data_IF_339156727665
#
_entry.id   IF_339156727665
#
_cell.length_a   1.000
_cell.length_b   1.000
_cell.length_c   1.000
_cell.angle_alpha   90.00
_cell.angle_beta   90.00
_cell.angle_gamma   90.00
#
_symmetry.space_group_name_H-M   'P 1'
#
loop_
_entity.id
_entity.type
_entity.pdbx_description
1 polymer ?
#
# COMPACT_ATOMS: atom_id res chain seq x y z
N UNK A 1 -13.44 39.67 64.85
CA UNK A 1 -13.81 40.92 63.95
C UNK A 1 -13.97 40.92 62.68
N UNK A 2 -14.69 41.04 61.89
CA UNK A 2 -14.75 40.87 60.36
C UNK A 2 -14.10 39.77 59.54
N UNK A 3 -15.01 39.27 59.56
CA UNK A 3 -14.28 38.08 58.06
C UNK A 3 -15.75 37.36 57.35
N UNK A 4 -16.96 38.41 57.31
CA UNK A 4 -18.40 38.25 56.68
C UNK A 4 -18.11 39.13 55.18
N UNK A 5 -17.94 40.10 54.73
CA UNK A 5 -17.91 40.55 53.75
C UNK A 5 -17.63 40.94 52.60
N UNK A 6 -16.84 39.76 52.17
CA UNK A 6 -16.43 39.86 50.59
C UNK A 6 -17.14 38.79 49.53
N UNK A 7 -17.48 37.83 50.52
CA UNK A 7 -18.30 36.63 49.80
C UNK A 7 -19.74 36.94 49.40
N UNK A 8 -20.19 38.04 49.69
CA UNK A 8 -21.43 38.19 48.97
C UNK A 8 -21.64 39.41 47.60
N UNK A 9 -20.12 39.84 47.73
CA UNK A 9 -20.14 40.87 46.67
C UNK A 9 -19.73 40.24 45.33
N UNK A 10 -18.88 38.83 45.61
CA UNK A 10 -18.65 37.79 44.07
C UNK A 10 -19.52 37.61 43.23
N UNK A 11 -20.74 36.94 44.51
CA UNK A 11 -21.90 35.99 44.05
C UNK A 11 -22.81 36.88 43.07
N UNK A 12 -22.95 38.01 43.60
CA UNK A 12 -23.77 39.37 42.82
C UNK A 12 -23.06 39.38 41.39
N UNK A 13 -22.21 39.75 41.62
CA UNK A 13 -20.61 40.20 40.09
C UNK A 13 -21.01 38.98 39.10
N UNK A 14 -20.91 37.47 39.52
CA UNK A 14 -21.33 36.30 38.73
C UNK A 14 -22.74 36.28 38.35
N UNK A 15 -23.50 36.75 38.89
CA UNK A 15 -24.73 36.27 38.85
C UNK A 15 -25.26 37.72 37.71
N UNK A 16 -24.97 38.62 37.68
CA UNK A 16 -25.12 39.87 36.57
C UNK A 16 -24.52 39.45 35.38
N UNK A 17 -22.96 38.81 35.67
CA UNK A 17 -22.24 38.58 34.22
C UNK A 17 -22.80 37.41 33.67
N UNK A 18 -23.35 36.24 34.38
CA UNK A 18 -24.47 35.47 33.43
C UNK A 18 -25.82 35.68 32.81
N UNK A 19 -26.51 36.83 33.75
CA UNK A 19 -27.22 37.42 33.42
C UNK A 19 -27.59 38.32 31.57
N UNK A 20 -26.15 39.40 31.64
CA UNK A 20 -25.64 39.87 31.05
C UNK A 20 -25.55 38.79 29.49
N UNK A 21 -24.60 38.10 30.09
CA UNK A 21 -24.09 36.86 28.50
C UNK A 21 -25.47 35.68 28.03
N UNK A 22 -26.24 36.04 28.87
CA UNK A 22 -27.50 35.14 28.10
C UNK A 22 -28.34 36.13 27.59
N UNK A 23 -28.25 37.40 27.80
CA UNK A 23 -29.22 38.64 27.31
C UNK A 23 -28.52 38.93 25.57
N UNK A 24 -27.12 39.01 25.42
CA UNK A 24 -26.34 39.10 24.41
C UNK A 24 -26.24 38.35 23.38
N UNK A 25 -26.41 36.87 23.89
CA UNK A 25 -27.05 35.76 23.39
C UNK A 25 -28.12 35.42 22.80
N UNK A 26 -29.38 35.76 23.57
CA UNK A 26 -30.86 35.80 23.23
C UNK A 26 -30.66 36.69 22.06
N UNK A 27 -30.53 37.99 22.10
CA UNK A 27 -30.01 38.91 20.94
C UNK A 27 -29.58 38.40 19.51
N UNK A 28 -28.08 38.17 19.78
CA UNK A 28 -27.39 37.31 18.73
C UNK A 28 -28.56 35.99 18.05
N UNK A 29 -29.15 35.81 18.47
CA UNK A 29 -30.03 34.40 18.18
C UNK A 29 -30.75 34.98 17.71
N UNK A 30 -31.96 36.23 18.08
CA UNK A 30 -32.88 36.93 17.13
C UNK A 30 -32.39 37.26 15.74
N UNK A 31 -31.02 38.07 16.28
CA UNK A 31 -30.98 38.59 14.83
C UNK A 31 -30.29 37.51 13.94
N UNK A 32 -29.31 36.84 14.05
CA UNK A 32 -29.96 35.37 12.81
C UNK A 32 -31.07 34.80 12.32
N UNK A 33 -32.29 34.61 13.05
CA UNK A 33 -33.27 34.50 12.86
C UNK A 33 -33.92 35.55 12.10
N UNK A 34 -34.18 36.63 11.95
CA UNK A 34 -34.23 38.03 11.32
C UNK A 34 -33.58 37.78 10.31
N UNK A 35 -32.13 37.43 10.19
CA UNK A 35 -30.84 37.42 8.56
C UNK A 35 -31.39 36.07 8.00
N UNK A 36 -32.17 35.33 8.72
CA UNK A 36 -32.61 33.91 7.83
C UNK A 36 -33.77 33.83 7.14
N UNK A 37 -35.25 34.78 7.89
CA UNK A 37 -36.04 35.10 7.04
C UNK A 37 -36.23 35.69 6.18
N UNK A 38 -34.99 36.87 6.13
CA UNK A 38 -34.92 38.05 5.23
C UNK A 38 -34.36 37.10 3.84
N UNK A 39 -33.80 36.23 3.95
CA UNK A 39 -33.21 35.50 3.29
C UNK A 39 -33.67 34.48 2.53
N UNK A 40 -34.73 34.28 3.35
CA UNK A 40 -35.64 32.84 2.29
C UNK A 40 -36.70 33.88 1.81
N UNK A 41 -36.90 35.13 2.53
CA UNK A 41 -38.06 36.16 1.27
C UNK A 41 -37.39 36.77 0.01
N UNK A 42 -35.75 36.77 0.23
CA UNK A 42 -35.22 37.29 -1.29
C UNK A 42 -34.82 36.10 -2.28
N UNK A 43 -35.32 34.74 -2.05
CA UNK A 43 -35.27 33.80 -2.52
C UNK A 43 -36.88 33.61 -3.23
N UNK A 44 -37.87 33.99 -2.66
CA UNK A 44 -39.45 33.81 -3.38
C UNK A 44 -39.84 34.61 -4.20
N UNK A 45 -38.71 35.86 -4.72
CA UNK A 45 -39.33 36.77 -5.34
C UNK A 45 -38.94 37.35 -6.93
N UNK A 46 -37.94 36.30 -7.18
CA UNK A 46 -37.30 36.17 -8.25
C UNK A 46 -37.36 34.80 -9.63
N UNK A 47 -38.63 34.75 -8.73
CA UNK A 47 -39.31 32.86 -9.69
C UNK A 47 -40.53 33.52 -10.61
N UNK A 48 -40.52 34.75 -11.63
CA UNK A 48 -41.39 34.43 -12.48
C UNK A 48 -40.36 34.98 -14.12
N UNK A 49 -39.71 34.50 -14.54
CA UNK A 49 -39.57 34.32 -15.67
C UNK A 49 -38.56 33.22 -16.26
N UNK A 50 -39.55 32.18 -16.93
CA UNK A 50 -39.03 30.56 -16.94
C UNK A 50 -38.95 30.62 -18.70
N UNK A 51 -37.71 31.29 -19.05
CA UNK A 51 -36.56 30.46 -20.15
C UNK A 51 -36.68 29.66 -19.94
N UNK A 52 -37.19 28.51 -20.57
CA UNK A 52 -37.18 26.94 -20.41
C UNK A 52 -35.80 27.00 -21.21
N UNK A 53 -34.65 27.09 -20.77
CA UNK A 53 -33.47 26.52 -20.76
C UNK A 53 -33.25 25.27 -20.49
N UNK A 54 -33.74 24.53 -21.73
CA UNK A 54 -33.69 22.88 -21.81
C UNK A 54 -32.10 22.49 -21.46
N UNK A 55 -32.41 22.21 -19.96
CA UNK A 55 -30.51 21.61 -19.62
C UNK A 55 -30.51 20.58 -20.46
N UNK A 56 -29.81 20.81 -21.39
CA UNK A 56 -28.63 19.83 -22.26
C UNK A 56 -28.20 18.82 -21.38
N UNK A 57 -29.02 17.73 -21.23
CA UNK A 57 -27.95 16.62 -20.57
C UNK A 57 -26.73 16.59 -21.30
N UNK A 58 -25.40 17.09 -20.12
CA UNK A 58 -24.28 16.52 -21.02
C UNK A 58 -24.40 15.29 -21.32
N UNK A 59 -24.45 14.92 -22.15
CA UNK A 59 -23.76 13.22 -22.43
C UNK A 59 -22.80 13.68 -22.00
N UNK A 60 -22.42 12.80 -21.05
CA UNK A 60 -20.79 12.63 -20.52
C UNK A 60 -20.08 11.94 -22.41
N UNK A 61 -19.38 12.82 -22.96
CA UNK A 61 -18.26 12.67 -24.17
C UNK A 61 -17.48 11.93 -23.73
N UNK A 62 -17.87 10.38 -23.70
CA UNK A 62 -16.33 8.93 -23.78
C UNK A 62 -15.45 9.88 -24.42
N UNK A 63 -14.17 9.70 -24.10
CA UNK A 63 -13.48 10.27 -24.01
C UNK A 63 -12.90 8.97 -24.94
N UNK A 64 -12.13 9.51 -26.43
CA UNK A 64 -12.51 8.18 -27.46
C UNK A 64 -10.93 7.59 -26.94
N UNK A 65 -10.35 8.50 -26.53
CA UNK A 65 -8.80 7.82 -26.31
C UNK A 65 -8.85 6.90 -25.23
N UNK A 66 -9.99 6.53 -24.15
CA UNK A 66 -9.88 6.00 -22.73
C UNK A 66 -9.49 4.41 -23.39
N UNK A 67 -8.76 3.91 -22.44
CA UNK A 67 -8.25 2.64 -22.72
C UNK A 67 -9.42 1.33 -22.48
N UNK A 68 -9.55 0.65 -23.40
CA UNK A 68 -10.38 -0.23 -23.45
C UNK A 68 -9.71 -1.73 -23.86
N UNK A 69 -10.08 -1.91 -22.81
CA UNK A 69 -8.93 -3.45 -22.65
C UNK A 69 -10.03 -4.75 -22.54
N UNK A 70 -9.08 -6.01 -23.47
CA UNK A 70 -9.34 -7.49 -23.79
C UNK A 70 -8.37 -7.60 -22.70
N UNK A 71 -8.95 -8.69 -22.13
CA UNK A 71 -8.49 -9.71 -21.08
C UNK A 71 -8.04 -10.87 -22.33
N UNK A 72 -6.26 -11.01 -21.91
CA UNK A 72 -5.60 -11.99 -22.41
C UNK A 72 -5.73 -13.61 -20.98
N UNK A 73 -5.53 -13.02 -20.24
CA UNK A 73 -5.33 -14.01 -18.88
C UNK A 73 -5.64 -13.35 -17.94
N UNK A 74 -6.34 -14.16 -16.93
CA UNK A 74 -7.04 -13.59 -15.85
C UNK A 74 -6.76 -15.07 -14.77
N UNK A 75 -6.29 -14.56 -13.31
CA UNK A 75 -5.92 -15.73 -12.99
C UNK A 75 -6.76 -15.88 -11.80
N UNK A 76 -7.34 -16.28 -11.04
CA UNK A 76 -8.38 -16.58 -10.17
C UNK A 76 -7.36 -15.97 -8.72
N UNK A 77 -7.82 -14.78 -7.65
CA UNK A 77 -7.60 -13.98 -6.74
C UNK A 77 -8.68 -14.17 -5.30
N UNK A 78 -7.94 -13.98 -4.47
CA UNK A 78 -9.05 -13.39 -3.43
C UNK A 78 -9.13 -11.97 -3.18
N UNK A 79 -10.06 -11.65 -2.50
CA UNK A 79 -10.67 -10.39 -2.70
C UNK A 79 -10.08 -9.00 -2.50
N UNK A 80 -10.43 -7.79 -2.68
CA UNK A 80 -9.57 -6.82 -2.76
C UNK A 80 -9.87 -6.27 -1.19
N UNK A 81 -8.70 -6.29 -0.26
CA UNK A 81 -8.24 -5.81 1.16
C UNK A 81 -8.05 -4.38 0.94
N UNK A 82 -7.87 -3.59 2.28
CA UNK A 82 -7.40 -3.00 2.39
C UNK A 82 -6.63 -1.85 3.54
N UNK A 83 -5.29 -1.62 3.16
CA UNK A 83 -3.98 -1.70 3.99
C UNK A 83 -4.27 0.08 5.01
N UNK A 84 -5.33 0.53 4.61
CA UNK A 84 -5.73 2.40 4.94
C UNK A 84 -4.24 3.03 5.38
N UNK A 85 -4.42 3.57 6.37
CA UNK A 85 -2.38 4.38 6.78
C UNK A 85 -1.93 3.24 7.56
N UNK A 86 -1.87 2.30 6.74
CA UNK A 86 -0.43 1.83 7.24
C UNK A 86 0.41 1.60 6.32
N UNK A 87 1.79 1.29 6.75
CA UNK A 87 2.85 0.93 5.51
C UNK A 87 3.38 -0.38 5.01
N UNK A 88 2.20 -1.02 5.41
CA UNK A 88 2.19 -2.83 4.79
C UNK A 88 1.86 -3.33 3.89
N UNK A 89 1.68 -2.22 2.60
CA UNK A 89 1.60 -2.81 1.27
C UNK A 89 2.50 -4.49 0.87
N UNK A 90 3.76 -4.44 1.71
CA UNK A 90 4.61 -5.81 1.18
C UNK A 90 3.74 -6.88 1.72
N UNK A 91 2.91 -7.07 3.23
CA UNK A 91 2.38 -7.89 3.78
C UNK A 91 0.99 -8.02 3.06
N UNK A 92 0.39 -7.22 2.74
CA UNK A 92 -1.23 -7.51 2.18
C UNK A 92 -0.70 -8.02 0.82
N UNK A 93 -0.16 -7.39 -0.41
CA UNK A 93 0.31 -7.88 -1.52
C UNK A 93 0.76 -9.45 -1.49
N UNK A 94 1.82 -9.70 -0.70
CA UNK A 94 2.63 -11.14 -0.35
C UNK A 94 1.52 -12.10 0.00
N UNK A 95 0.70 -11.87 1.63
CA UNK A 95 -0.70 -12.75 1.79
C UNK A 95 -1.55 -12.78 0.52
N UNK A 96 -1.93 -11.82 -0.05
CA UNK A 96 -3.00 -12.57 -1.22
C UNK A 96 -1.53 -13.02 -2.43
N UNK A 97 -0.76 -13.17 -2.60
CA UNK A 97 -0.09 -13.82 -3.35
C UNK A 97 0.18 -15.27 -2.88
N UNK A 98 0.06 -15.88 -1.44
CA UNK A 98 -0.08 -16.70 -1.06
C UNK A 98 -1.77 -17.17 -0.65
N UNK A 99 -2.20 -16.61 -0.55
CA UNK A 99 -3.68 -17.21 -0.87
C UNK A 99 -4.17 -17.53 -1.60
N UNK A 100 -3.16 -16.62 -3.18
CA UNK A 100 -4.36 -16.80 -4.15
C UNK A 100 -3.32 -18.69 -5.03
N UNK A 101 -2.05 -18.73 -4.26
CA UNK A 101 -0.95 -19.83 -4.31
C UNK A 101 -2.01 -20.84 -4.07
N UNK A 102 -2.51 -20.86 -2.77
CA UNK A 102 -3.52 -21.88 -1.77
C UNK A 102 -4.67 -22.25 -3.01
N UNK A 103 -5.43 -21.08 -3.35
CA UNK A 103 -6.99 -21.27 -3.93
C UNK A 103 -6.05 -22.35 -4.83
N UNK A 104 -5.07 -21.73 -5.80
CA UNK A 104 -4.71 -22.31 -6.84
C UNK A 104 -4.66 -24.04 -6.48
N UNK A 105 -4.29 -24.43 -5.71
CA UNK A 105 -3.89 -25.54 -5.59
C UNK A 105 -5.09 -26.49 -4.66
N UNK A 106 -5.58 -25.72 -3.66
CA UNK A 106 -6.63 -26.51 -3.06
C UNK A 106 -8.13 -26.06 -3.26
N UNK A 107 -8.22 -25.25 -4.32
CA UNK A 107 -9.70 -24.65 -4.73
C UNK A 107 -10.58 -23.96 -3.66
N UNK A 108 -9.82 -23.68 -2.69
CA UNK A 108 -10.42 -23.24 -1.48
C UNK A 108 -9.89 -21.55 -1.22
N UNK A 109 -10.45 -20.80 -0.75
CA UNK A 109 -10.34 -19.65 -0.25
C UNK A 109 -9.97 -19.65 1.23
N UNK A 110 -8.72 -18.56 1.40
CA UNK A 110 -8.36 -18.40 2.62
C UNK A 110 -8.18 -16.72 2.90
N UNK A 111 -8.37 -15.94 4.14
CA UNK A 111 -8.71 -15.32 4.60
C UNK A 111 -7.11 -15.42 5.41
N UNK A 112 -5.90 -14.74 5.33
CA UNK A 112 -4.49 -15.20 6.14
C UNK A 112 -4.65 -13.49 6.99
N UNK A 113 -4.37 -13.52 8.27
CA UNK A 113 -4.33 -12.48 8.92
C UNK A 113 -2.81 -12.00 8.91
N UNK A 114 -2.60 -10.14 8.03
CA UNK A 114 -1.78 -9.71 8.40
C UNK A 114 -1.36 -8.79 9.09
N UNK A 115 -2.14 -9.07 10.50
CA UNK A 115 -1.28 -8.58 11.87
C UNK A 115 -0.69 -9.43 12.98
N UNK A 116 -1.32 -10.75 12.40
CA UNK A 116 0.03 -11.58 12.71
C UNK A 116 1.27 -11.42 12.01
N UNK A 117 1.45 -11.47 10.70
CA UNK A 117 2.86 -11.37 10.15
C UNK A 117 3.33 -10.13 10.67
N UNK A 118 2.54 -8.83 10.60
CA UNK A 118 3.35 -7.50 11.55
C UNK A 118 4.07 -7.90 12.94
N UNK A 119 3.08 -8.63 13.90
CA UNK A 119 3.61 -8.39 15.21
C UNK A 119 4.72 -9.64 15.26
N UNK A 120 5.00 -11.09 14.42
CA UNK A 120 6.36 -11.00 14.55
C UNK A 120 7.00 -10.74 13.79
N UNK A 121 6.92 -9.64 12.67
CA UNK A 121 8.01 -9.40 12.19
C UNK A 121 8.37 -8.00 12.54
N UNK A 122 7.52 -7.12 13.34
CA UNK A 122 7.98 -5.77 13.74
C UNK A 122 8.78 -6.75 15.10
N UNK A 123 8.36 -7.46 15.54
CA UNK A 123 9.43 -7.71 16.85
C UNK A 123 10.89 -8.66 16.61
N UNK A 124 10.75 -9.01 15.60
CA UNK A 124 12.47 -9.79 14.89
C UNK A 124 13.12 -8.32 14.66
N UNK A 125 12.40 -7.42 13.71
CA UNK A 125 13.19 -6.17 13.17
C UNK A 125 13.59 -5.52 14.31
N UNK A 126 13.03 -5.38 15.71
CA UNK A 126 13.65 -4.86 17.11
C UNK A 126 14.21 -5.55 17.25
N UNK A 127 14.45 -6.46 17.10
CA UNK A 127 15.52 -7.60 17.96
C UNK A 127 16.83 -7.09 16.70
N UNK A 128 16.54 -7.04 15.55
CA UNK A 128 18.15 -6.92 14.61
C UNK A 128 18.73 -5.39 15.13
N UNK A 129 17.53 -4.78 15.18
CA UNK A 129 18.07 -3.19 15.60
C UNK A 129 18.60 -2.95 16.66
N UNK A 130 18.09 -3.49 17.82
CA UNK A 130 18.72 -3.68 19.02
C UNK A 130 20.45 -4.33 19.21
N UNK A 131 20.51 -5.19 18.05
CA UNK A 131 21.45 -5.93 18.28
C UNK A 131 22.42 -5.07 17.17
N UNK A 132 21.75 -4.21 16.40
CA UNK A 132 22.70 -3.30 15.79
C UNK A 132 23.08 -1.89 16.07
N UNK A 133 22.68 -2.20 17.27
CA UNK A 133 23.00 -0.77 18.57
C UNK A 133 22.66 0.69 17.56
N UNK A 134 21.43 0.45 16.89
CA UNK A 134 20.18 1.44 16.57
C UNK A 134 20.89 1.61 15.21
N UNK A 135 21.58 1.12 14.41
CA UNK A 135 21.88 1.13 13.08
C UNK A 135 21.38 0.83 12.21
N UNK A 136 20.40 -0.22 12.39
CA UNK A 136 19.44 -0.75 11.48
C UNK A 136 18.27 -0.21 11.72
N UNK A 137 17.60 0.31 10.08
CA UNK A 137 16.49 1.01 9.72
C UNK A 137 15.00 0.48 10.59
N UNK A 138 14.56 0.77 11.54
CA UNK A 138 13.50 0.14 11.75
C UNK A 138 11.58 0.79 11.28
N UNK A 139 11.19 0.51 10.47
CA UNK A 139 9.66 1.46 9.73
C UNK A 139 8.69 0.42 9.61
N UNK A 140 7.71 1.19 8.80
CA UNK A 140 6.96 0.25 8.90
C UNK A 140 6.50 -0.81 7.81
N UNK A 141 7.86 -0.86 6.47
CA UNK A 141 8.03 -1.28 5.51
C UNK A 141 8.33 -2.93 5.91
N UNK A 142 8.71 -3.47 4.53
CA UNK A 142 9.33 -5.02 4.36
C UNK A 142 9.12 -5.12 3.33
N UNK A 143 9.55 -6.57 3.23
CA UNK A 143 9.85 -7.28 2.01
C UNK A 143 9.00 -8.13 2.16
N UNK A 144 8.60 -9.03 0.70
CA UNK A 144 7.64 -10.47 0.28
C UNK A 144 8.19 -11.13 1.16
N UNK A 145 9.91 -11.33 0.98
CA UNK A 145 10.76 -12.20 1.93
C UNK A 145 10.20 -12.33 3.57
N UNK A 146 9.52 -11.24 4.14
CA UNK A 146 9.43 -11.19 5.27
C UNK A 146 8.05 -12.18 5.69
N UNK A 147 7.20 -12.14 4.70
CA UNK A 147 6.19 -12.69 4.97
C UNK A 147 6.33 -14.32 4.75
N UNK A 148 7.43 -14.85 3.88
CA UNK A 148 7.53 -15.95 3.42
C UNK A 148 8.62 -16.40 4.71
N UNK A 149 9.34 -15.54 5.68
CA UNK A 149 10.13 -16.00 6.81
C UNK A 149 8.88 -16.61 7.86
N UNK A 150 8.08 -15.17 8.34
CA UNK A 150 7.19 -15.19 9.40
C UNK A 150 6.35 -17.13 8.99
N UNK A 151 5.53 -17.00 7.85
CA UNK A 151 5.06 -18.35 7.93
C UNK A 151 6.23 -19.83 7.75
N UNK A 152 6.82 -19.56 7.36
CA UNK A 152 7.63 -20.85 7.48
C UNK A 152 8.18 -20.98 8.98
N UNK A 153 8.91 -19.82 9.90
CA UNK A 153 9.23 -20.19 11.31
C UNK A 153 7.96 -19.93 12.59
N UNK A 154 7.05 -19.15 12.25
CA UNK A 154 5.94 -18.51 13.27
C UNK A 154 4.61 -19.25 12.66
N UNK A 155 4.61 -19.72 11.64
CA UNK A 155 3.12 -20.03 10.83
C UNK A 155 2.52 -18.99 10.94
N UNK A 156 0.73 -19.14 10.92
CA UNK A 156 -0.85 -18.41 10.52
C UNK A 156 -1.49 -18.62 11.09
N UNK A 157 -2.42 -17.54 10.97
CA UNK A 157 -3.32 -18.05 11.68
C UNK A 157 -4.70 -17.23 10.93
N UNK A 158 -6.01 -17.56 10.57
CA UNK A 158 -6.46 -16.95 9.53
C UNK A 158 -6.87 -15.53 10.09
N UNK A 159 -7.54 -14.42 9.45
CA UNK A 159 -7.95 -13.31 9.85
C UNK A 159 -9.17 -13.22 11.40
N UNK A 160 -10.11 -14.35 11.12
CA UNK A 160 -10.80 -14.29 12.07
C UNK A 160 -10.36 -15.00 13.49
N UNK A 161 -9.54 -15.82 13.24
CA UNK A 161 -8.57 -15.77 15.05
C UNK A 161 -7.77 -15.23 15.54
N UNK A 162 -7.59 -14.08 14.96
CA UNK A 162 -7.25 -12.63 15.81
C UNK A 162 -7.77 -12.00 16.19
N UNK A 163 -7.73 -11.63 17.15
CA UNK A 163 -8.20 -10.24 17.93
C UNK A 163 -8.36 -9.07 17.17
N UNK A 164 -9.20 -8.14 16.99
CA UNK A 164 -9.32 -6.68 16.23
C UNK A 164 -8.08 -6.13 16.96
N UNK A 165 -7.49 -5.49 15.99
CA UNK A 165 -6.26 -4.53 15.84
C UNK A 165 -6.60 -3.05 16.88
N UNK A 166 -6.05 -2.33 17.86
CA UNK A 166 -6.20 -1.02 18.27
C UNK A 166 -5.78 -0.19 17.18
N UNK A 167 -5.15 -0.48 16.58
CA UNK A 167 -4.86 0.63 15.20
C UNK A 167 -6.20 0.93 14.75
N UNK A 168 -7.64 0.11 14.85
CA UNK A 168 -8.87 0.68 14.32
C UNK A 168 -9.07 1.73 14.85
N UNK A 169 -9.20 2.38 15.95
CA UNK A 169 -9.42 3.73 16.57
C UNK A 169 -11.46 3.58 16.75
N UNK A 170 -11.76 1.92 16.57
CA UNK A 170 -12.85 2.23 16.37
C UNK A 170 -13.70 2.18 14.85
N UNK A 171 -13.05 2.36 13.94
CA UNK A 171 -13.37 2.19 12.38
C UNK A 171 -13.04 0.60 11.84
N UNK A 172 -13.22 0.37 10.59
CA UNK A 172 -12.58 -0.64 10.05
C UNK A 172 -11.83 -0.86 9.27
N UNK A 173 -10.76 0.40 9.75
CA UNK A 173 -9.70 0.75 8.57
C UNK A 173 -8.41 0.59 9.95
N UNK A 174 -6.85 -0.06 9.52
CA UNK A 174 -6.36 0.16 10.15
C UNK A 174 -5.27 1.82 10.15
N UNK A 175 -5.06 2.52 11.58
CA UNK A 175 -3.90 3.79 11.28
C UNK A 175 -2.85 3.82 12.26
N UNK A 176 -1.62 3.22 11.83
CA UNK A 176 -0.49 3.07 12.54
C UNK A 176 0.49 4.19 12.45
N UNK A 177 0.12 5.46 12.59
CA UNK A 177 0.54 6.68 12.71
C UNK A 177 0.84 6.73 14.69
N UNK A 178 -0.31 6.48 15.39
CA UNK A 178 0.10 6.10 16.89
C UNK A 178 0.66 5.19 17.30
N UNK A 179 0.71 3.68 17.15
CA UNK A 179 0.94 2.95 16.48
C UNK A 179 3.02 2.96 16.68
N UNK A 180 3.33 3.50 15.35
CA UNK A 180 4.67 3.89 15.14
C UNK A 180 5.44 4.94 16.08
N UNK A 181 4.75 6.07 16.21
CA UNK A 181 5.14 7.57 17.14
C UNK A 181 5.53 6.39 18.76
N UNK A 182 4.61 5.21 19.03
CA UNK A 182 5.20 5.04 20.08
C UNK A 182 6.13 3.61 19.96
N UNK A 183 6.13 2.74 19.43
CA UNK A 183 6.77 1.75 19.22
C UNK A 183 8.56 1.79 18.50
N UNK A 184 8.53 2.76 17.75
CA UNK A 184 9.79 3.45 16.92
C UNK A 184 10.74 3.62 18.57
N UNK A 185 10.20 4.92 19.09
CA UNK A 185 10.94 5.64 20.16
C UNK A 185 11.54 4.62 21.14
N UNK A 186 10.49 3.62 21.33
CA UNK A 186 10.80 2.22 22.47
C UNK A 186 12.03 1.64 22.45
N UNK A 187 11.29 1.27 20.72
CA UNK A 187 13.09 0.69 20.27
C UNK A 187 14.13 1.56 20.62
N UNK A 188 14.38 2.57 20.35
CA UNK A 188 15.40 3.73 19.72
C UNK A 188 15.88 3.78 20.97
N UNK A 189 15.15 3.91 21.91
CA UNK A 189 15.74 4.33 23.59
C UNK A 189 16.24 2.16 24.08
N UNK A 190 15.82 1.63 23.74
CA UNK A 190 16.46 0.33 23.90
C UNK A 190 17.91 0.30 23.11
N UNK A 191 18.07 0.73 22.00
CA UNK A 191 18.86 0.27 21.16
C UNK A 191 19.88 1.09 21.50
N UNK A 192 19.71 2.52 21.69
CA UNK A 192 20.73 3.93 21.84
C UNK A 192 20.99 3.69 23.32
N UNK A 193 20.68 2.66 24.46
CA UNK A 193 21.14 2.81 25.67
C UNK A 193 22.53 3.50 25.76
N UNK A 194 22.86 3.94 26.91
CA UNK A 194 24.21 4.01 27.13
C UNK A 194 24.74 2.75 28.24
N UNK A 195 23.80 2.06 28.92
CA UNK A 195 24.04 1.16 29.66
C UNK A 195 24.91 0.17 29.29
N UNK A 196 26.08 -0.17 30.44
CA UNK A 196 26.68 -1.13 29.25
C UNK A 196 26.27 -2.57 29.49
N UNK A 197 24.97 -2.90 29.94
CA UNK A 197 24.81 -4.22 29.60
C UNK A 197 23.33 -3.74 29.74
N UNK A 198 22.09 -4.76 29.01
CA UNK A 198 20.84 -4.67 29.05
C UNK A 198 19.92 -5.74 29.09
N UNK A 199 19.03 -5.52 29.74
CA UNK A 199 18.52 -6.57 30.19
C UNK A 199 17.69 -7.05 28.93
N UNK A 200 16.89 -8.73 28.81
CA UNK A 200 15.95 -8.78 27.36
C UNK A 200 14.75 -8.58 27.92
N UNK A 201 14.17 -8.35 29.55
CA UNK A 201 12.84 -7.56 29.38
C UNK A 201 12.07 -6.70 28.73
N UNK A 202 12.92 -5.49 28.16
CA UNK A 202 12.77 -4.94 27.13
C UNK A 202 11.12 -5.76 25.59
N UNK A 203 11.89 -7.02 25.54
CA UNK A 203 11.43 -7.66 24.32
C UNK A 203 9.74 -7.77 24.51
N UNK A 204 9.31 -7.68 26.57
CA UNK A 204 8.22 -8.18 27.06
C UNK A 204 6.87 -6.95 27.05
N UNK A 205 8.30 -5.58 27.00
CA UNK A 205 7.49 -4.24 27.06
C UNK A 205 6.73 -4.39 25.32
N UNK A 206 8.03 -4.50 24.35
CA UNK A 206 7.46 -4.39 23.52
C UNK A 206 6.32 -5.58 22.73
N UNK A 207 6.35 -6.53 23.39
CA UNK A 207 5.09 -7.27 22.90
C UNK A 207 3.68 -7.11 23.26
N UNK A 208 3.97 -6.29 25.00
CA UNK A 208 2.50 -5.54 25.14
C UNK A 208 2.34 -4.55 24.15
N UNK A 209 3.27 -3.70 23.72
CA UNK A 209 2.89 -2.95 22.33
C UNK A 209 2.28 -3.18 21.03
N UNK A 210 2.71 -4.22 20.53
CA UNK A 210 2.74 -5.00 19.36
C UNK A 210 1.42 -5.95 19.95
N UNK A 211 0.59 -6.34 20.94
CA UNK A 211 -0.34 -6.60 21.40
C UNK A 211 -1.66 -5.86 21.05
N UNK A 212 -0.93 -4.84 21.91
CA UNK A 212 -2.03 -4.02 22.03
C UNK A 212 -3.05 -3.26 20.97
N UNK A 213 -1.55 -2.60 19.99
CA UNK A 213 -2.31 -2.10 18.35
C UNK A 213 -2.53 -3.26 17.66
N UNK A 214 -1.84 -4.55 17.30
CA UNK A 214 -1.93 -4.99 16.56
C UNK A 214 -2.94 -6.30 16.93
N UNK A 215 -3.14 -6.60 18.02
CA UNK A 215 -4.07 -7.95 18.36
C UNK A 215 -2.86 -9.11 18.90
N UNK A 216 -3.58 -9.65 19.88
CA UNK A 216 -2.80 -10.92 20.12
C UNK A 216 -2.44 -12.05 19.57
N UNK A 217 -1.51 -12.65 19.36
CA UNK A 217 -1.52 -13.96 18.38
C UNK A 217 -2.05 -15.00 19.07
N UNK A 218 -2.77 -15.77 18.73
CA UNK A 218 -3.19 -16.92 19.77
C UNK A 218 -1.47 -17.82 19.38
N UNK A 219 -2.02 -18.67 20.36
CA UNK A 219 -1.66 -20.06 20.76
C UNK A 219 -2.07 -21.13 20.24
N UNK A 220 -3.11 -20.95 20.07
CA UNK A 220 -4.29 -21.99 19.49
C UNK A 220 -5.47 -21.51 19.06
N UNK A 221 -6.25 -21.92 17.94
CA UNK A 221 -7.26 -21.19 17.87
C UNK A 221 -8.11 -22.34 16.88
N UNK A 222 -9.37 -22.23 17.01
CA UNK A 222 -10.50 -23.11 16.26
C UNK A 222 -10.78 -22.55 14.18
N UNK A 223 -10.44 -23.47 13.69
CA UNK A 223 -11.02 -23.15 12.46
C UNK A 223 -11.31 -24.63 11.74
N UNK A 224 -12.91 -24.11 11.29
CA UNK A 224 -13.46 -25.21 10.29
C UNK A 224 -13.38 -26.64 11.28
N UNK A 225 -14.08 -26.33 12.23
CA UNK A 225 -14.23 -27.47 13.99
C UNK A 225 -12.78 -28.14 14.12
N UNK A 226 -11.63 -28.12 13.78
CA UNK A 226 -10.27 -28.12 14.01
C UNK A 226 -10.03 -27.56 15.35
N UNK A 227 -8.64 -28.05 15.90
CA UNK A 227 -7.95 -26.70 16.52
C UNK A 227 -6.57 -27.00 16.13
N UNK A 228 -5.69 -25.98 15.66
CA UNK A 228 -4.66 -25.17 15.08
C UNK A 228 -3.43 -24.89 16.13
N UNK A 229 -2.29 -24.80 16.29
CA UNK A 229 -1.43 -24.10 16.27
C UNK A 229 -1.45 -23.17 14.79
N UNK A 230 -0.45 -21.65 14.82
CA UNK A 230 -0.54 -21.69 13.77
C UNK A 230 0.47 -22.12 12.68
N UNK A 231 1.30 -22.89 13.09
CA UNK A 231 2.46 -23.68 12.34
C UNK A 231 1.62 -25.07 11.97
N UNK A 232 0.70 -25.52 12.64
CA UNK A 232 0.02 -26.67 12.16
C UNK A 232 -1.23 -25.94 11.07
N UNK A 233 -1.57 -24.85 11.05
CA UNK A 233 -2.10 -24.25 10.20
C UNK A 233 -1.59 -23.62 8.97
N UNK A 234 -0.28 -23.24 9.04
CA UNK A 234 0.36 -22.84 8.49
C UNK A 234 0.85 -24.40 7.31
N UNK A 235 1.02 -25.31 7.96
CA UNK A 235 1.11 -26.52 7.76
C UNK A 235 0.34 -26.88 6.46
N UNK A 236 -1.38 -26.90 7.26
CA UNK A 236 -2.40 -27.61 6.73
C UNK A 236 -2.60 -26.86 5.33
N UNK A 237 -2.18 -25.62 4.66
CA UNK A 237 -2.64 -25.08 3.89
C UNK A 237 -2.35 -26.02 2.70
N UNK A 238 -0.95 -26.59 2.61
CA UNK A 238 -0.61 -27.55 1.33
C UNK A 238 0.89 -27.25 0.81
N UNK A 239 1.38 -25.72 0.74
CA UNK A 239 2.72 -25.47 0.22
C UNK A 239 3.48 -25.19 0.85
N UNK A 240 4.59 -25.89 0.36
CA UNK A 240 5.68 -26.01 0.10
C UNK A 240 6.62 -24.46 0.47
N UNK A 241 6.73 -23.97 1.48
CA UNK A 241 7.66 -22.61 1.31
C UNK A 241 8.66 -22.52 0.86
N UNK A 242 9.52 -23.32 0.57
CA UNK A 242 10.75 -23.64 -0.49
C UNK A 242 10.87 -23.34 -2.02
N UNK A 243 9.37 -23.68 -2.22
CA UNK A 243 9.04 -23.46 -3.43
C UNK A 243 9.22 -21.57 -3.79
N UNK A 244 9.55 -20.63 -3.14
CA UNK A 244 9.42 -19.56 -3.53
C UNK A 244 10.78 -18.68 -3.42
N UNK A 245 10.77 -18.11 -4.58
CA UNK A 245 11.88 -17.14 -4.78
C UNK A 245 11.71 -15.79 -5.05
N UNK A 246 12.81 -15.31 -4.87
CA UNK A 246 12.90 -13.82 -5.20
C UNK A 246 13.52 -14.03 -6.35
N UNK A 247 13.02 -12.33 -7.52
CA UNK A 247 13.94 -12.30 -8.35
C UNK A 247 13.78 -10.51 -8.74
N UNK A 248 15.38 -10.38 -9.18
CA UNK A 248 15.79 -9.04 -9.69
C UNK A 248 16.66 -9.06 -10.78
N UNK A 249 17.07 -7.51 -11.57
CA UNK A 249 17.66 -7.22 -12.32
C UNK A 249 18.65 -6.48 -12.42
N UNK A 250 19.81 -6.56 -12.01
CA UNK A 250 21.00 -5.40 -11.72
C UNK A 250 22.14 -5.03 -12.18
N UNK A 251 22.66 -4.86 -13.22
CA UNK A 251 24.62 -5.26 -13.31
C UNK A 251 24.95 -5.08 -12.68
N UNK A 252 25.17 -4.20 -11.09
CA UNK A 252 26.21 -4.08 -10.81
C UNK A 252 26.59 -5.36 -9.86
N UNK A 253 25.97 -6.43 -9.89
CA UNK A 253 26.04 -7.40 -9.63
C UNK A 253 25.85 -8.66 -10.56
N UNK A 254 26.69 -9.94 -10.85
CA UNK A 254 26.66 -10.96 -11.59
C UNK A 254 25.54 -11.29 -12.27
N UNK A 255 25.01 -11.43 -13.44
CA UNK A 255 23.85 -12.14 -13.74
C UNK A 255 23.27 -13.73 -12.72
N UNK A 256 22.48 -14.60 -13.18
CA UNK A 256 22.52 -15.75 -12.32
C UNK A 256 23.46 -16.42 -10.85
N UNK A 257 23.52 -15.01 -10.03
CA UNK A 257 23.76 -15.01 -8.96
C UNK A 257 22.45 -14.90 -8.22
N UNK A 258 22.77 -14.91 -6.90
CA UNK A 258 22.27 -14.09 -5.62
C UNK A 258 22.50 -13.17 -5.07
N UNK A 259 21.88 -11.95 -4.95
CA UNK A 259 22.52 -10.81 -3.70
C UNK A 259 21.03 -10.34 -2.71
N UNK A 260 21.66 -9.66 -2.01
CA UNK A 260 20.17 -8.91 -0.84
C UNK A 260 20.34 -7.46 -1.76
N UNK A 261 19.26 -7.37 -2.00
CA UNK A 261 18.92 -6.20 -2.90
C UNK A 261 19.19 -4.79 -1.94
N UNK A 262 19.65 -3.88 -1.89
CA UNK A 262 20.03 -2.71 -1.15
C UNK A 262 19.35 -1.72 -0.97
N UNK A 263 17.93 -2.06 -0.50
CA UNK A 263 17.03 -1.60 0.40
C UNK A 263 16.96 -1.34 1.71
N UNK A 264 16.19 -0.55 2.11
CA UNK A 264 16.08 -0.16 3.40
C UNK A 264 15.29 -1.29 3.92
N UNK A 265 13.78 -1.69 3.41
CA UNK A 265 12.99 -2.27 3.59
C UNK A 265 13.51 -3.96 3.73
N UNK A 266 14.24 -4.66 3.00
CA UNK A 266 15.29 -5.70 2.85
C UNK A 266 16.03 -5.58 3.74
N UNK A 267 15.46 -5.56 5.47
CA UNK A 267 16.26 -5.76 6.69
C UNK A 267 17.27 -7.16 6.95
N UNK A 268 16.39 -8.04 6.54
CA UNK A 268 16.53 -9.80 6.56
C UNK A 268 17.63 -9.90 5.69
N UNK A 269 17.65 -9.20 4.50
CA UNK A 269 18.97 -9.17 3.35
C UNK A 269 19.04 -10.49 2.78
N UNK A 270 17.47 -11.29 2.31
CA UNK A 270 17.48 -12.66 1.89
C UNK A 270 18.07 -12.22 0.60
N UNK A 271 19.21 -13.22 -0.37
CA UNK A 271 19.28 -13.29 -1.19
C UNK A 271 18.32 -12.89 -2.86
N UNK A 272 18.21 -12.32 -3.62
CA UNK A 272 17.12 -12.18 -5.02
C UNK A 272 18.15 -12.90 -6.16
N UNK A 273 17.65 -13.56 -6.81
CA UNK A 273 18.15 -14.09 -8.13
C UNK A 273 18.07 -13.16 -9.16
N UNK A 274 19.30 -12.92 -9.06
CA UNK A 274 19.90 -11.70 -10.47
C UNK A 274 19.63 -12.50 -11.85
N UNK A 275 18.83 -11.74 -12.56
CA UNK A 275 18.73 -12.13 -14.27
C UNK A 275 18.42 -10.98 -15.18
N UNK A 276 19.13 -10.99 -16.24
CA UNK A 276 19.04 -10.00 -17.40
C UNK A 276 17.64 -9.69 -17.15
N UNK A 277 16.62 -8.12 -17.60
CA UNK A 277 15.79 -7.25 -17.56
C UNK A 277 14.70 -8.36 -18.48
N UNK A 278 15.01 -8.97 -19.60
CA UNK A 278 13.87 -9.31 -20.45
C UNK A 278 13.64 -11.00 -20.24
N UNK A 279 14.83 -11.56 -19.24
CA UNK A 279 14.32 -13.18 -18.52
C UNK A 279 13.72 -12.49 -17.00
N UNK A 280 13.79 -11.92 -16.68
CA UNK A 280 13.31 -11.00 -15.27
C UNK A 280 11.29 -10.74 -16.13
N UNK A 281 11.61 -10.27 -17.36
CA UNK A 281 9.91 -10.05 -17.63
C UNK A 281 9.33 -11.29 -18.01
N UNK A 282 10.31 -11.83 -19.05
CA UNK A 282 9.69 -13.47 -19.33
C UNK A 282 8.79 -13.92 -18.04
N UNK A 283 9.30 -14.28 -17.03
CA UNK A 283 9.47 -15.06 -16.22
C UNK A 283 7.87 -14.58 -15.55
N UNK A 284 7.69 -13.19 -15.47
CA UNK A 284 6.06 -12.64 -15.02
C UNK A 284 4.90 -13.40 -16.41
N UNK A 285 5.43 -12.88 -17.16
CA UNK A 285 4.51 -13.62 -18.50
C UNK A 285 4.26 -14.96 -17.63
N UNK A 286 5.36 -15.89 -18.13
CA UNK A 286 5.23 -17.26 -17.87
C UNK A 286 4.40 -17.45 -16.85
N UNK A 287 4.37 -17.13 -15.31
CA UNK A 287 3.83 -17.50 -14.21
C UNK A 287 2.41 -17.03 -14.37
N UNK A 288 2.28 -15.39 -14.75
CA UNK A 288 0.23 -15.29 -15.32
C UNK A 288 0.23 -16.30 -16.24
N UNK A 289 0.68 -16.54 -17.11
CA UNK A 289 0.10 -17.60 -18.56
C UNK A 289 -0.19 -19.11 -18.00
N UNK A 290 0.62 -19.56 -16.94
CA UNK A 290 0.50 -20.97 -16.49
C UNK A 290 -0.32 -20.96 -15.12
N UNK A 291 -1.19 -19.87 -14.61
CA UNK A 291 -1.98 -19.48 -13.67
C UNK A 291 -1.24 -19.59 -12.23
N UNK A 292 -0.01 -18.89 -12.16
CA UNK A 292 0.48 -18.13 -11.23
C UNK A 292 0.27 -17.16 -10.83
N UNK A 293 0.56 -16.31 -10.09
CA UNK A 293 0.33 -14.73 -9.55
C UNK A 293 2.04 -14.45 -9.23
N UNK A 294 2.09 -13.42 -8.93
CA UNK A 294 3.28 -12.60 -8.60
C UNK A 294 3.51 -11.59 -7.45
N UNK A 295 3.83 -11.63 -6.29
CA UNK A 295 4.02 -10.57 -5.39
C UNK A 295 5.28 -9.60 -5.83
N UNK A 296 4.43 -8.34 -6.45
CA UNK A 296 5.58 -7.87 -7.41
C UNK A 296 5.79 -6.31 -6.45
N UNK A 297 7.52 -5.86 -6.18
CA UNK A 297 7.80 -4.59 -5.15
C UNK A 297 8.31 -3.90 -6.23
N UNK A 298 7.86 -2.50 -6.18
CA UNK A 298 8.23 -1.75 -6.76
C UNK A 298 8.49 -0.65 -6.93
N UNK A 299 8.65 0.40 -7.70
CA UNK A 299 8.42 2.24 -7.51
C UNK A 299 6.80 2.82 -8.42
N UNK A 300 6.38 3.22 -7.29
CA UNK A 300 4.52 4.35 -7.77
C UNK A 300 4.79 5.39 -8.12
N UNK A 301 6.04 5.89 -7.34
CA UNK A 301 6.00 7.76 -7.12
C UNK A 301 5.92 8.64 -8.48
N UNK A 302 5.78 7.95 -9.21
CA UNK A 302 5.71 8.45 -10.64
C UNK A 302 4.37 9.17 -11.04
N UNK A 303 4.35 9.70 -11.41
CA UNK A 303 3.50 10.64 -12.27
C UNK A 303 2.34 9.69 -13.27
N UNK A 304 3.01 8.71 -13.95
CA UNK A 304 2.56 7.85 -14.80
C UNK A 304 1.77 6.72 -14.15
N UNK A 305 1.92 6.85 -13.06
CA UNK A 305 1.51 5.88 -11.71
C UNK A 305 -0.01 6.65 -11.16
N UNK A 306 -1.42 6.35 -11.81
CA UNK A 306 -2.35 7.12 -11.89
C UNK A 306 -3.19 6.77 -10.33
N UNK A 307 -4.05 7.16 -9.92
CA UNK A 307 -5.20 6.98 -8.73
C UNK A 307 -6.03 5.98 -9.16
N UNK A 308 -6.36 6.15 -10.81
CA UNK A 308 -7.28 6.00 -11.29
C UNK A 308 -7.34 4.48 -11.73
N UNK A 309 -6.37 3.90 -11.86
CA UNK A 309 -5.71 2.60 -11.58
C UNK A 309 -5.12 2.03 -13.38
N UNK A 310 -4.23 2.82 -13.96
CA UNK A 310 -4.05 3.27 -14.87
C UNK A 310 -1.80 3.39 -14.43
N UNK A 311 -1.20 2.35 -14.99
CA UNK A 311 -0.01 2.97 -15.36
C UNK A 311 1.03 2.74 -16.27
N UNK A 312 1.72 3.83 -17.18
CA UNK A 312 2.16 4.09 -18.27
C UNK A 312 3.89 4.42 -18.05
N UNK A 313 4.75 4.05 -18.48
CA UNK A 313 6.03 4.46 -18.22
C UNK A 313 6.43 5.63 -19.51
N UNK A 314 6.00 6.98 -18.68
CA UNK A 314 6.14 8.28 -19.49
C UNK A 314 7.69 8.96 -19.08
N UNK A 315 8.11 9.97 -19.79
CA UNK A 315 8.84 10.75 -20.04
C UNK A 315 8.77 11.88 -19.11
N UNK A 316 9.09 11.99 -17.39
CA UNK A 316 9.06 12.63 -16.56
C UNK A 316 9.33 13.64 -16.95
N UNK A 317 10.69 14.12 -17.63
CA UNK A 317 11.15 15.16 -18.17
C UNK A 317 10.67 15.81 -19.26
N UNK A 318 10.51 15.19 -20.27
CA UNK A 318 9.85 15.51 -21.48
C UNK A 318 10.96 15.25 -21.99
N UNK A 319 11.83 15.41 -21.93
CA UNK A 319 13.14 15.33 -22.40
C UNK A 319 13.45 14.11 -23.73
N UNK A 320 12.62 13.53 -24.07
CA UNK A 320 12.57 12.73 -25.31
C UNK A 320 11.27 12.82 -26.10
N UNK A 321 10.29 13.00 -25.38
CA UNK A 321 9.06 12.81 -25.95
C UNK A 321 8.45 14.44 -26.55
N UNK A 322 9.07 15.31 -26.05
CA UNK A 322 8.61 16.85 -26.16
C UNK A 322 9.71 17.80 -26.42
N UNK A 323 9.66 18.75 -27.07
CA UNK A 323 10.50 19.82 -27.34
C UNK A 323 10.26 20.93 -27.30
N UNK A 324 11.14 21.99 -27.03
CA UNK A 324 10.54 23.22 -26.78
C UNK A 324 9.83 23.84 -25.81
N UNK A 325 9.27 24.90 -26.15
CA UNK A 325 7.85 25.00 -25.47
C UNK A 325 6.86 24.64 -25.10
N UNK A 326 6.54 23.03 -25.17
CA UNK A 326 5.46 21.97 -24.96
C UNK A 326 6.55 21.52 -23.70
N UNK A 327 8.03 20.92 -23.88
CA UNK A 327 8.62 20.70 -22.65
C UNK A 327 8.63 21.57 -21.61
N UNK A 328 8.65 22.60 -21.80
CA UNK A 328 8.67 23.78 -20.51
C UNK A 328 7.20 24.08 -19.85
N UNK A 329 6.14 23.79 -20.65
CA UNK A 329 5.11 23.34 -20.52
C UNK A 329 4.97 22.25 -19.49
N UNK A 330 5.22 21.19 -19.88
CA UNK A 330 5.10 19.98 -18.69
C UNK A 330 5.79 19.97 -17.84
N UNK A 331 6.87 20.57 -18.11
CA UNK A 331 8.25 20.67 -17.05
C UNK A 331 7.37 21.23 -15.81
N UNK A 332 6.30 22.56 -15.53
CA UNK A 332 5.79 23.55 -14.88
C UNK A 332 4.57 22.79 -14.21
N UNK A 333 3.85 21.58 -15.07
CA UNK A 333 2.90 21.37 -14.51
C UNK A 333 3.07 20.30 -13.18
N UNK A 334 1.87 20.38 -11.98
CA UNK A 334 2.15 19.93 -10.81
C UNK A 334 1.39 18.14 -11.00
N UNK A 335 2.15 17.13 -10.50
CA UNK A 335 1.66 15.72 -10.39
C UNK A 335 0.15 15.21 -10.80
N UNK A 336 -0.92 16.04 -10.37
CA UNK A 336 -2.05 16.03 -10.45
C UNK A 336 -2.21 16.39 -11.94
N UNK A 337 -2.17 17.32 -12.22
CA UNK A 337 -2.01 18.06 -13.49
C UNK A 337 -1.26 16.86 -14.71
N UNK A 338 -0.46 16.42 -14.23
CA UNK A 338 0.47 15.30 -15.29
C UNK A 338 -0.81 14.01 -15.48
N UNK A 339 -1.08 13.85 -14.28
CA UNK A 339 -2.08 12.26 -14.33
C UNK A 339 -3.19 13.42 -15.27
N UNK A 340 -4.04 13.86 -14.81
CA UNK A 340 -4.83 14.50 -15.80
C UNK A 340 -5.26 14.98 -17.34
N UNK A 341 -3.66 15.06 -17.59
CA UNK A 341 -3.74 15.09 -19.19
C UNK A 341 -3.18 13.84 -19.54
N UNK A 342 -2.88 12.52 -18.63
CA UNK A 342 -2.84 11.33 -19.00
C UNK A 342 -3.72 10.63 -19.22
N UNK A 343 -4.85 11.15 -18.21
CA UNK A 343 -5.89 10.12 -18.62
C UNK A 343 -7.15 11.13 -19.69
N UNK A 344 -6.60 11.97 -20.27
CA UNK A 344 -7.00 13.04 -21.18
C UNK A 344 -6.79 11.95 -22.35
N UNK A 345 -5.24 11.77 -22.99
CA UNK A 345 -4.65 11.81 -23.90
C UNK A 345 -4.52 9.78 -23.71
N UNK A 346 -4.92 9.04 -22.47
CA UNK A 346 -5.48 7.99 -22.78
C UNK A 346 -4.50 6.87 -23.46
N UNK A 347 -5.01 6.04 -24.45
CA UNK A 347 -4.32 4.82 -25.27
C UNK A 347 -3.29 6.18 -26.41
N UNK A 348 -3.19 7.34 -26.39
CA UNK A 348 -2.43 7.73 -27.56
C UNK A 348 -1.04 8.28 -26.70
N UNK A 349 -1.13 7.82 -25.38
CA UNK A 349 0.29 8.69 -24.99
C UNK A 349 1.16 7.58 -25.64
N UNK A 350 2.77 8.38 -25.64
CA UNK A 350 3.50 7.59 -26.18
C UNK A 350 4.53 6.98 -24.89
N UNK A 351 4.95 5.48 -24.83
CA UNK A 351 5.59 5.14 -23.76
C UNK A 351 6.99 5.17 -23.89
N UNK A 352 8.03 5.55 -22.96
CA UNK A 352 9.26 5.21 -23.04
C UNK A 352 9.41 3.22 -23.19
N UNK A 353 10.29 3.22 -23.49
CA UNK A 353 11.12 1.52 -23.75
C UNK A 353 11.94 1.44 -22.54
N UNK A 354 11.99 0.39 -21.68
CA UNK A 354 13.12 0.22 -20.83
C UNK A 354 14.60 -0.20 -21.14
N UNK A 355 15.26 0.11 -20.71
CA UNK A 355 16.53 -1.00 -20.94
C UNK A 355 17.41 -1.23 -19.59
N UNK A 356 17.72 -1.70 -19.36
CA UNK A 356 18.54 -2.11 -18.64
C UNK A 356 19.68 -1.52 -18.05
N UNK A 357 20.30 -1.02 -19.08
CA UNK A 357 20.96 0.22 -18.36
C UNK A 357 20.42 1.39 -17.64
N UNK A 358 19.32 2.28 -18.20
CA UNK A 358 18.75 2.93 -17.40
C UNK A 358 17.99 2.23 -16.04
N UNK A 359 17.29 1.49 -16.15
CA UNK A 359 16.73 1.43 -14.88
C UNK A 359 18.49 0.73 -13.07
N UNK A 360 19.25 0.34 -13.96
CA UNK A 360 20.72 0.81 -13.31
C UNK A 360 20.67 2.13 -12.73
N UNK A 361 21.07 2.74 -13.65
CA UNK A 361 21.05 4.06 -13.44
C UNK A 361 19.46 4.97 -12.61
N UNK A 362 18.93 4.65 -12.39
CA UNK A 362 17.44 4.62 -11.73
C UNK A 362 18.10 4.10 -10.17
N UNK A 363 18.07 3.01 -10.02
CA UNK A 363 18.58 2.57 -8.92
C UNK A 363 19.71 3.11 -8.24
N UNK A 364 20.64 3.28 -8.55
CA UNK A 364 22.00 3.99 -7.97
C UNK A 364 21.77 5.23 -7.76
N UNK A 365 20.83 6.43 -8.71
CA UNK A 365 20.75 7.82 -8.53
C UNK A 365 19.48 7.96 -7.30
N UNK A 366 18.71 6.73 -7.15
CA UNK A 366 17.64 7.07 -5.83
C UNK A 366 15.95 7.57 -6.76
N UNK A 367 16.19 7.30 -8.30
CA UNK A 367 15.05 7.53 -8.88
C UNK A 367 14.53 6.49 -9.39
N UNK A 368 14.84 5.36 -8.90
CA UNK A 368 13.75 4.12 -8.64
C UNK A 368 14.25 3.75 -7.24
N UNK A 369 12.83 3.74 -6.73
CA UNK A 369 12.96 3.62 -5.65
C UNK A 369 11.74 2.32 -4.74
N UNK A 370 11.70 1.67 -3.74
CA UNK A 370 10.84 0.83 -2.96
C UNK A 370 10.19 1.45 -2.25
N UNK A 371 8.68 1.26 -3.05
CA UNK A 371 7.57 2.08 -2.73
C UNK A 371 6.48 1.22 -1.96
N UNK A 372 6.27 -0.03 -3.17
CA UNK A 372 4.73 -0.44 -3.08
C UNK A 372 5.07 -1.64 -3.58
N UNK A 373 3.98 -2.73 -2.72
CA UNK A 373 3.69 -4.15 -2.90
C UNK A 373 2.64 -4.30 -3.56
N UNK A 374 2.50 -5.02 -4.58
CA UNK A 374 0.93 -4.85 -4.99
C UNK A 374 0.99 -6.80 -5.55
N UNK A 375 0.06 -7.00 -6.04
CA UNK A 375 -0.20 -8.82 -6.89
C UNK A 375 -0.43 -8.73 -8.13
N UNK A 376 0.37 -8.93 -9.60
CA UNK A 376 0.28 -9.64 -11.23
C UNK A 376 -0.30 -10.56 -10.54
N UNK A 377 -1.72 -10.75 -11.30
CA UNK A 377 -2.52 -11.57 -11.58
C UNK A 377 -3.29 -12.15 -13.03
N UNK A 378 -2.92 -10.93 -14.19
CA UNK A 378 -3.65 -11.16 -15.06
C UNK A 378 -3.00 -10.48 -16.15
N UNK A 379 -3.24 -10.57 -17.32
CA UNK A 379 -2.72 -9.86 -18.97
C UNK A 379 -3.40 -9.82 -19.53
N UNK A 380 -3.80 -7.76 -20.05
CA UNK A 380 -4.70 -7.37 -21.00
C UNK A 380 -3.73 -6.90 -22.12
N UNK A 381 -5.10 -6.58 -23.00
CA UNK A 381 -4.45 -5.02 -24.36
C UNK A 381 -5.82 -4.64 -24.25
N UNK A 382 -4.82 -3.11 -24.66
CA UNK A 382 -5.84 -1.78 -24.69
C UNK A 382 -6.15 -2.40 -26.37
N UNK A 383 -6.87 -1.38 -27.14
CA UNK A 383 -7.41 -1.12 -28.09
C UNK A 383 -6.50 -1.29 -29.30
N UNK A 384 -5.46 -0.82 -28.80
CA UNK A 384 -3.65 -0.25 -29.79
C UNK A 384 -3.08 -1.59 -29.80
N UNK A 385 -3.35 -2.46 -28.87
CA UNK A 385 -2.79 -3.54 -28.96
C UNK A 385 -1.34 -3.25 -27.69
N UNK A 386 -1.32 -2.43 -27.00
CA UNK A 386 -0.51 -2.27 -26.03
C UNK A 386 -0.81 -3.18 -24.41
N UNK A 387 -0.09 -4.35 -24.46
CA UNK A 387 -0.09 -5.02 -23.25
C UNK A 387 0.15 -4.06 -21.85
N UNK A 388 -0.78 -5.21 -20.69
CA UNK A 388 -0.97 -4.20 -19.54
C UNK A 388 -0.84 -5.82 -18.70
N UNK A 389 -0.42 -5.67 -17.86
CA UNK A 389 -0.70 -6.67 -16.60
C UNK A 389 -1.79 -6.12 -15.44
N UNK A 390 -2.51 -7.18 -15.29
CA UNK A 390 -3.71 -6.83 -14.24
C UNK A 390 -3.17 -7.14 -12.63
N UNK A 391 -3.18 -5.80 -11.88
CA UNK A 391 -2.44 -5.85 -10.94
C UNK A 391 -3.31 -5.52 -9.85
N UNK A 392 -3.50 -6.46 -8.81
CA UNK A 392 -4.38 -6.13 -7.51
C UNK A 392 -3.86 -5.04 -6.42
N UNK A 393 -4.26 -4.04 -5.86
CA UNK A 393 -3.82 -3.22 -4.90
C UNK A 393 -4.58 -3.43 -3.47
N UNK A 394 -4.03 -3.06 -2.34
CA UNK A 394 -4.84 -2.89 -1.50
C UNK A 394 -5.13 -1.69 -0.62
N UNK A 395 -5.84 -0.75 -1.85
CA UNK A 395 -6.42 0.58 -1.26
C UNK A 395 -7.60 0.23 -1.23
N UNK A 396 -8.19 -0.98 -1.07
CA UNK A 396 -9.71 -1.33 -0.99
C UNK A 396 -10.32 -0.82 -2.70
N UNK A 397 -11.57 -0.95 -2.51
CA UNK A 397 -12.04 -1.21 -4.33
C UNK A 397 -12.49 0.28 -4.57
N UNK A 398 -11.17 1.14 -4.81
CA UNK A 398 -10.91 2.28 -4.85
C UNK A 398 -11.11 1.91 -6.69
N UNK A 399 -11.10 3.51 -7.09
CA UNK A 399 -10.68 3.73 -8.57
C UNK A 399 -11.69 3.22 -9.88
N UNK A 400 -10.88 3.81 -10.93
CA UNK A 400 -12.27 2.76 -11.96
C UNK A 400 -12.54 1.47 -12.11
N UNK A 401 -11.09 0.90 -11.66
CA UNK A 401 -11.06 -0.40 -11.93
C UNK A 401 -11.39 -1.07 -10.34
N UNK A 402 -11.76 -0.73 -9.49
CA UNK A 402 -11.96 -1.17 -7.95
C UNK A 402 -10.77 -1.72 -7.68
N UNK A 403 -10.01 -1.06 -7.64
CA UNK A 403 -8.92 -1.81 -6.75
C UNK A 403 -7.92 -2.44 -7.69
N UNK A 404 -8.27 -2.63 -8.86
CA UNK A 404 -7.05 -3.46 -9.95
C UNK A 404 -6.51 -2.01 -10.46
N UNK A 405 -5.33 -2.33 -10.83
CA UNK A 405 -4.37 -1.57 -11.91
C UNK A 405 -4.36 -2.27 -12.76
N UNK A 406 -3.85 -1.77 -14.38
CA UNK A 406 -3.79 -1.72 -14.95
C UNK A 406 -2.80 -1.46 -15.59
N UNK A 407 -1.17 -1.86 -15.45
CA UNK A 407 0.41 -1.62 -15.70
C UNK A 407 0.91 -1.50 -16.55
N UNK A 408 1.05 -1.12 -17.64
CA UNK A 408 1.76 -1.50 -18.79
C UNK A 408 3.09 -2.39 -18.96
N UNK A 409 3.35 -3.49 -19.64
CA UNK A 409 5.12 -3.91 -19.17
C UNK A 409 5.62 -3.19 -19.19
N UNK A 410 5.95 -2.40 -20.03
CA UNK A 410 7.31 -1.34 -19.82
C UNK A 410 7.12 -0.47 -18.32
N UNK A 411 6.23 -0.36 -18.08
CA UNK A 411 5.77 0.21 -16.38
C UNK A 411 6.45 -0.79 -15.04
N UNK A 412 5.74 -1.98 -15.74
CA UNK A 412 6.64 -2.86 -14.72
C UNK A 412 7.88 -3.35 -14.76
N UNK A 413 8.34 -3.24 -16.22
CA UNK A 413 9.70 -3.80 -16.46
C UNK A 413 10.53 -3.09 -16.10
N UNK A 414 10.60 -1.29 -15.82
CA UNK A 414 11.09 -0.39 -15.44
C UNK A 414 10.98 -0.33 -14.38
N UNK A 415 10.31 -0.60 -13.81
CA UNK A 415 10.10 -0.18 -11.95
C UNK A 415 9.85 -1.56 -11.21
N UNK A 416 10.32 -2.60 -11.40
CA UNK A 416 10.48 -3.32 -10.32
C UNK A 416 11.72 -3.35 -9.66
N UNK A 417 11.36 -3.43 -8.11
CA UNK A 417 12.56 -3.51 -7.28
C UNK A 417 12.93 -5.04 -7.51
N UNK A 418 11.81 -5.81 -7.05
CA UNK A 418 12.49 -6.89 -7.15
C UNK A 418 10.67 -7.57 -6.80
N UNK A 419 10.60 -9.21 -7.36
CA UNK A 419 9.44 -9.53 -7.07
C UNK A 419 9.20 -11.25 -6.58
N UNK A 420 8.47 -11.57 -5.82
CA UNK A 420 8.43 -13.26 -5.42
C UNK A 420 8.01 -14.33 -6.23
N UNK A 421 7.91 -15.20 -6.56
CA UNK A 421 7.24 -16.09 -7.79
C UNK A 421 7.64 -17.49 -7.25
N UNK A 422 6.50 -18.63 -7.42
CA UNK A 422 6.75 -20.02 -7.26
C UNK A 422 7.56 -20.46 -8.24
N UNK A 423 8.92 -21.18 -7.91
CA UNK A 423 10.27 -21.67 -8.82
C UNK A 423 9.74 -22.30 -10.29
N UNK A 424 8.58 -22.95 -9.63
CA UNK A 424 7.10 -23.44 -11.18
C UNK A 424 6.76 -22.81 -12.02
N UNK A 425 7.15 -21.32 -11.70
CA UNK A 425 6.54 -20.30 -12.56
C UNK A 425 7.95 -20.34 -13.56
N UNK A 426 8.70 -20.50 -13.24
CA UNK A 426 9.78 -19.78 -13.75
C UNK A 426 10.47 -20.98 -15.28
N UNK A 427 10.00 -20.51 -16.08
CA UNK A 427 10.60 -20.93 -17.19
C UNK A 427 11.56 -22.10 -17.31
N UNK A 428 11.49 -23.42 -17.85
CA UNK A 428 12.67 -24.37 -17.59
C UNK A 428 13.95 -24.21 -17.93
N UNK A 429 14.10 -22.77 -19.06
CA UNK A 429 15.70 -22.79 -19.53
C UNK A 429 16.41 -22.21 -18.42
N UNK A 430 15.46 -21.09 -17.86
CA UNK A 430 16.17 -20.04 -17.00
C UNK A 430 16.05 -20.62 -15.24
N UNK A 431 15.24 -21.55 -14.83
CA UNK A 431 15.50 -22.22 -13.63
C UNK A 431 16.47 -22.87 -13.91
N UNK A 432 17.11 -23.94 -15.47
CA UNK A 432 18.24 -24.27 -15.63
C UNK A 432 19.18 -23.63 -15.37
N UNK A 433 19.44 -22.37 -16.18
CA UNK A 433 20.78 -21.21 -15.62
C UNK A 433 21.02 -21.22 -13.89
N UNK A 434 19.77 -20.90 -13.40
CA UNK A 434 19.61 -20.87 -11.85
C UNK A 434 19.99 -22.09 -10.89
N UNK A 435 19.97 -23.32 -11.68
CA UNK A 435 20.47 -24.64 -10.56
C UNK A 435 19.05 -24.91 -9.71
N UNK A 436 17.61 -24.22 -9.75
CA UNK A 436 16.32 -24.50 -9.13
C UNK A 436 15.69 -25.16 -9.70
#
# INVERSE_FOLDING_TARGET
>A
MDYHGKTDNNIAIKTRKKKLNNNINKKRTNEMKKLLTLAVMMLTTSGMMAQTETKAEKKDSVNPNKPVFTVIKENPITSIKNQARSGTCWNYSTLSFFEAEILKKTKKTYDLCEMFVCNKNYMDRAIVKVRMHGDAQFSQGGAAYDVLYVLKNYGICPEEAMSAPGTMYGDTLNNFNEFFAVMEPYVDAVAKSSARTISTTWRNGLQGILDAYLGKCPETFKYEGKTYTPQQFASSLGLNWDDYVTITSYTHHPFYTQFAVEVQDNWRQPGSWNLPMDEMAAIIDNAVMNGYTVAWGGDVSESGFTREGLALLIDEKGTQSLEGSDMAKWLKLTPKQKQDKLKEAGVTVKELTPSQEQRQKEYDNWTLTDDHGMLIYGIAKDQTGREYYMVKNSWGETGEYKGIWYMSKNFIIAKTMDYMVNKNAIPKEIRKKLGI
#
